data_IF_958887026035
#
_entry.id   IF_958887026035
#
_cell.length_a   1.000
_cell.length_b   1.000
_cell.length_c   1.000
_cell.angle_alpha   90.00
_cell.angle_beta   90.00
_cell.angle_gamma   90.00
#
_symmetry.space_group_name_H-M   'P 1'
#
loop_
_entity.id
_entity.type
_entity.pdbx_description
1 polymer ?
#
# COMPACT_ATOMS: atom_id res chain seq x y z
N UNK A 1 17.03 6.89 -10.87
CA UNK A 1 16.54 7.86 -9.80
C UNK A 1 17.84 8.77 -9.44
N UNK A 2 17.88 10.33 -9.49
CA UNK A 2 18.85 10.78 -9.69
C UNK A 2 19.36 11.04 -7.70
N UNK A 3 19.98 11.22 -7.58
CA UNK A 3 20.55 11.61 -5.93
C UNK A 3 19.83 12.15 -5.46
N UNK A 4 18.56 12.97 -5.33
CA UNK A 4 17.96 13.64 -4.52
C UNK A 4 16.94 13.13 -4.04
N UNK A 5 16.14 12.35 -5.31
CA UNK A 5 14.76 11.34 -5.59
C UNK A 5 15.47 10.09 -4.80
N UNK A 6 16.64 9.36 -4.65
CA UNK A 6 17.08 8.66 -4.25
C UNK A 6 17.22 8.24 -2.55
N UNK A 7 17.67 9.75 -1.77
CA UNK A 7 17.41 10.07 -0.51
C UNK A 7 16.02 9.76 0.05
N UNK A 8 15.20 10.58 -0.79
CA UNK A 8 13.88 10.24 -0.65
C UNK A 8 13.35 8.88 -0.44
N UNK A 9 13.49 8.49 -1.09
CA UNK A 9 12.71 7.08 -1.25
C UNK A 9 13.52 6.40 -0.84
N UNK A 10 14.61 6.47 -0.14
CA UNK A 10 15.24 5.53 0.99
C UNK A 10 14.54 5.98 2.28
N UNK A 11 14.33 7.33 2.43
CA UNK A 11 13.99 7.74 3.84
C UNK A 11 12.47 6.94 3.86
N UNK A 12 11.82 6.91 3.04
CA UNK A 12 10.24 6.90 2.62
C UNK A 12 10.26 4.99 2.71
N UNK A 13 11.39 4.39 2.73
CA UNK A 13 11.36 3.62 2.79
C UNK A 13 11.44 2.97 4.18
N UNK A 14 12.13 3.34 5.08
CA UNK A 14 12.76 3.17 6.43
C UNK A 14 11.14 3.72 6.80
N UNK A 15 10.93 4.91 7.06
CA UNK A 15 9.82 5.18 7.20
C UNK A 15 8.36 4.44 6.87
N UNK A 16 8.08 3.60 5.77
CA UNK A 16 7.06 3.32 5.62
C UNK A 16 6.81 2.21 6.02
N UNK A 17 8.42 1.62 6.43
CA UNK A 17 8.16 0.01 7.01
C UNK A 17 7.84 0.26 8.55
N UNK A 18 8.09 1.42 9.46
CA UNK A 18 7.77 1.63 10.58
C UNK A 18 5.85 1.35 10.62
N UNK A 19 5.38 1.93 9.76
CA UNK A 19 3.89 2.02 9.37
C UNK A 19 3.49 0.68 9.24
N UNK A 20 4.12 0.20 8.27
CA UNK A 20 3.74 -1.58 7.92
C UNK A 20 3.90 -2.19 8.97
N UNK A 21 4.70 -2.03 9.41
CA UNK A 21 4.76 -2.90 10.87
C UNK A 21 3.96 -2.81 12.01
N UNK A 22 3.27 -1.40 12.17
CA UNK A 22 2.23 -1.05 13.00
C UNK A 22 1.24 -1.40 12.54
N UNK A 23 0.60 -0.95 11.45
CA UNK A 23 -0.80 -1.15 10.73
C UNK A 23 -1.67 -1.78 10.20
N UNK A 24 -0.46 -2.98 9.46
CA UNK A 24 -0.26 -3.88 8.45
C UNK A 24 -0.09 -5.22 8.45
N UNK A 25 1.24 -5.11 9.41
CA UNK A 25 1.57 -6.69 9.39
C UNK A 25 0.93 -7.52 10.13
N UNK A 26 -0.39 -7.21 10.64
CA UNK A 26 -0.91 -7.94 11.71
C UNK A 26 -2.20 -9.07 10.92
N UNK A 27 -2.12 -8.37 9.46
CA UNK A 27 -3.17 -9.14 8.39
C UNK A 27 -2.47 -9.66 7.43
N UNK A 28 -1.32 -7.91 7.08
CA UNK A 28 -0.97 -8.83 5.46
C UNK A 28 0.40 -9.56 5.82
N UNK A 29 1.28 -10.14 6.99
CA UNK A 29 2.17 -10.41 7.33
C UNK A 29 3.14 -9.71 7.28
N UNK A 30 4.44 -10.18 7.67
CA UNK A 30 5.96 -9.18 7.64
C UNK A 30 6.34 -9.38 6.54
N UNK A 31 6.30 -10.42 5.90
CA UNK A 31 6.60 -10.80 4.57
C UNK A 31 5.71 -10.26 3.06
N UNK A 32 4.76 -9.74 3.49
CA UNK A 32 3.26 -8.91 2.56
C UNK A 32 2.88 -10.43 1.67
N UNK A 33 3.03 -11.59 2.94
CA UNK A 33 2.51 -12.92 1.69
C UNK A 33 1.36 -12.88 2.23
N UNK A 34 0.39 -12.35 2.96
CA UNK A 34 -1.01 -12.57 3.31
C UNK A 34 -1.21 -13.54 4.24
N UNK A 35 -2.71 -14.03 4.32
CA UNK A 35 -2.83 -15.14 5.24
C UNK A 35 -3.73 -15.98 4.67
N UNK A 36 -3.68 -17.06 3.93
CA UNK A 36 -4.74 -18.01 3.35
C UNK A 36 -5.49 -17.20 2.34
N UNK A 37 -7.18 -17.41 2.67
CA UNK A 37 -7.86 -16.63 1.78
C UNK A 37 -8.70 -15.69 2.08
N UNK A 38 -8.38 -15.41 3.09
CA UNK A 38 -8.55 -14.15 4.38
C UNK A 38 -7.98 -13.00 4.38
N UNK A 39 -6.70 -12.75 4.22
CA UNK A 39 -6.01 -11.70 3.94
C UNK A 39 -4.84 -11.47 2.73
N UNK A 40 -5.13 -10.30 1.42
CA UNK A 40 -4.66 -11.27 0.20
C UNK A 40 -2.74 -10.61 0.15
N UNK A 41 -2.04 -11.22 -0.12
CA UNK A 41 -1.00 -10.87 -0.14
C UNK A 41 -0.79 -9.49 -1.07
N UNK A 42 0.35 -8.94 -0.70
CA UNK A 42 0.75 -7.36 -1.50
C UNK A 42 2.31 -7.58 -2.04
N UNK A 43 3.19 -8.71 -1.39
CA UNK A 43 4.03 -9.27 -2.24
C UNK A 43 3.06 -10.22 -3.71
N UNK A 44 3.99 -9.75 -4.63
CA UNK A 44 3.42 -10.03 -6.47
C UNK A 44 2.65 -9.92 -5.97
N UNK A 45 1.51 -8.93 -5.96
CA UNK A 45 0.23 -8.65 -6.10
C UNK A 45 -0.43 -8.03 -7.54
N UNK A 46 -0.75 -8.67 -8.39
CA UNK A 46 -1.30 -7.70 -9.56
C UNK A 46 -2.13 -6.90 -8.98
N UNK A 47 -3.06 -6.85 -8.16
CA UNK A 47 -3.92 -6.08 -7.39
C UNK A 47 -3.67 -4.46 -7.31
N UNK A 48 -2.68 -4.41 -6.43
CA UNK A 48 -1.44 -3.52 -5.97
C UNK A 48 -1.02 -3.14 -6.77
N UNK A 49 0.08 -3.73 -7.88
CA UNK A 49 0.90 -3.42 -8.57
C UNK A 49 0.29 -2.81 -9.81
N UNK A 50 -0.74 -3.02 -10.06
CA UNK A 50 -1.70 -2.58 -11.37
C UNK A 50 -2.18 -1.32 -11.16
N UNK A 51 -2.85 -0.82 -10.12
CA UNK A 51 -3.04 0.15 -9.37
C UNK A 51 -2.91 1.03 -8.03
N UNK A 52 -1.49 1.48 -8.25
CA UNK A 52 -1.19 1.96 -7.02
C UNK A 52 -1.72 2.99 -6.19
N UNK A 53 -2.27 4.34 -7.14
CA UNK A 53 -3.57 4.91 -6.60
C UNK A 53 -4.42 4.61 -6.10
N UNK A 54 -4.90 3.48 -6.36
CA UNK A 54 -5.90 2.54 -5.68
C UNK A 54 -5.50 1.82 -4.14
N UNK A 55 -4.58 1.57 -4.01
CA UNK A 55 -3.62 1.38 -2.92
C UNK A 55 -4.07 2.25 -1.68
N UNK A 56 -3.23 3.30 -1.95
CA UNK A 56 -3.52 4.37 -1.38
C UNK A 56 -4.77 4.81 -1.07
N UNK A 57 -5.46 4.54 -1.68
CA UNK A 57 -7.42 4.90 -1.32
C UNK A 57 -7.76 4.17 -0.62
N UNK A 58 -7.20 2.91 -0.82
CA UNK A 58 -7.79 2.12 0.02
C UNK A 58 -7.47 2.12 1.56
N UNK A 59 -6.14 2.17 1.85
CA UNK A 59 -5.47 2.93 3.01
C UNK A 59 -6.18 3.41 3.92
N UNK A 60 -6.68 4.66 2.99
CA UNK A 60 -7.15 5.58 3.62
C UNK A 60 -8.59 5.68 4.06
N UNK A 61 -9.14 4.82 3.05
CA UNK A 61 -10.66 4.70 3.01
C UNK A 61 -11.45 3.73 3.64
N UNK A 62 -10.50 2.22 3.18
CA UNK A 62 -10.99 1.23 3.72
C UNK A 62 -11.30 0.10 2.28
N UNK A 63 -11.52 -0.84 2.51
CA UNK A 63 -11.61 -1.60 1.00
C UNK A 63 -13.25 -2.46 2.03
N UNK A 64 -14.17 -2.53 1.26
CA UNK A 64 -15.56 -2.87 1.80
C UNK A 64 -16.30 -4.24 0.72
N UNK A 65 -15.41 -4.41 -0.23
CA UNK A 65 -15.62 -5.07 -1.47
C UNK A 65 -15.42 -6.40 -1.83
N UNK A 66 -15.51 -7.07 -2.29
CA UNK A 66 -15.00 -8.40 -2.93
C UNK A 66 -13.97 -7.82 -3.87
N UNK A 67 -12.44 -8.02 -3.55
CA UNK A 67 -11.83 -8.17 -4.89
C UNK A 67 -10.45 -9.29 -5.22
N UNK A 68 -9.96 -9.69 -6.42
CA UNK A 68 -9.63 -10.28 -7.51
C UNK A 68 -8.05 -9.93 -7.06
N UNK A 69 -7.48 -10.86 -5.95
CA UNK A 69 -5.75 -10.93 -6.26
C UNK A 69 -5.02 -12.42 -6.39
N UNK A 70 -4.20 -11.87 -7.86
CA UNK A 70 -3.68 -13.16 -8.14
C UNK A 70 -4.60 -14.38 -8.28
N UNK A 71 -5.92 -13.82 -8.86
CA UNK A 71 -6.80 -14.57 -9.27
C UNK A 71 -7.46 -15.29 -8.16
N UNK A 72 -7.26 -15.19 -6.91
CA UNK A 72 -7.93 -15.50 -5.65
C UNK A 72 -9.11 -14.40 -5.15
N UNK A 73 -10.16 -14.85 -4.98
CA UNK A 73 -11.14 -13.79 -4.46
C UNK A 73 -11.04 -13.70 -3.30
N UNK A 74 -11.36 -12.63 -2.68
CA UNK A 74 -10.88 -11.90 -1.05
C UNK A 74 -12.28 -10.84 -0.80
N UNK A 75 -12.70 -11.49 0.85
CA UNK A 75 -13.92 -10.99 0.29
C UNK A 75 -13.87 -10.25 2.12
N UNK A 76 -12.96 -10.61 3.09
CA UNK A 76 -12.59 -9.82 4.09
C UNK A 76 -12.63 -8.43 4.58
N UNK A 77 -13.53 -7.33 4.90
CA UNK A 77 -13.00 -6.28 4.90
C UNK A 77 -11.96 -5.47 5.64
N UNK A 78 -11.17 -4.59 4.49
CA UNK A 78 -10.08 -3.78 4.91
C UNK A 78 -10.88 -2.51 5.97
N UNK A 79 -10.45 -2.73 7.24
CA UNK A 79 -10.49 -1.38 7.73
C UNK A 79 -9.75 0.19 7.08
N UNK A 80 -10.73 1.24 7.49
CA UNK A 80 -9.84 2.24 6.86
C UNK A 80 -8.86 2.74 8.15
N UNK A 81 -7.44 3.45 7.55
CA UNK A 81 -6.40 3.88 8.63
C UNK A 81 -6.77 5.29 8.49
N UNK A 82 -7.92 5.68 8.55
CA UNK A 82 -8.00 7.22 8.17
C UNK A 82 -7.02 8.52 8.80
N UNK A 83 -6.38 8.07 9.89
CA UNK A 83 -5.55 8.96 10.85
C UNK A 83 -4.21 8.92 10.36
N UNK A 84 -4.03 8.01 9.48
CA UNK A 84 -2.53 8.34 8.63
C UNK A 84 -2.42 9.53 8.04
N UNK A 85 -1.62 10.47 8.02
CA UNK A 85 -1.40 11.61 7.12
C UNK A 85 -1.29 11.40 5.64
N UNK A 86 -1.36 12.05 4.99
CA UNK A 86 -0.33 11.58 3.53
C UNK A 86 0.85 11.49 3.62
N UNK A 87 1.39 12.13 3.69
CA UNK A 87 3.34 11.53 4.34
C UNK A 87 3.03 9.94 4.94
N UNK A 88 1.91 9.42 5.81
CA UNK A 88 2.44 8.14 5.79
C UNK A 88 1.96 7.55 4.98
N UNK A 89 1.14 7.69 4.32
CA UNK A 89 0.26 7.06 3.40
C UNK A 89 1.38 6.73 2.26
N UNK A 90 2.35 8.18 1.39
CA UNK A 90 2.99 7.96 0.83
C UNK A 90 3.98 6.87 0.94
N UNK A 91 4.58 7.27 2.22
CA UNK A 91 5.39 6.08 2.71
C UNK A 91 5.84 4.83 2.85
N UNK A 92 4.10 4.57 3.25
CA UNK A 92 3.84 3.07 3.40
C UNK A 92 3.77 2.30 1.96
N UNK A 93 2.67 2.98 0.97
CA UNK A 93 2.34 2.81 0.02
C UNK A 93 3.59 2.51 -1.23
N UNK A 94 4.75 3.34 -0.89
CA UNK A 94 6.36 3.34 -1.31
C UNK A 94 7.06 1.98 -1.04
N UNK A 95 6.48 1.82 0.08
CA UNK A 95 7.51 0.24 1.29
C UNK A 95 6.73 -0.48 0.78
N UNK A 96 5.65 -0.76 0.81
CA UNK A 96 4.84 -2.10 -0.02
C UNK A 96 4.87 -2.18 -1.52
N UNK A 97 4.94 -1.69 -2.30
CA UNK A 97 4.86 -1.14 -3.59
C UNK A 97 6.93 -1.88 -4.04
N UNK A 98 7.74 -1.85 -3.08
CA UNK A 98 9.06 -2.17 -3.31
C UNK A 98 9.90 -2.88 -2.43
N UNK A 99 8.80 -3.54 -1.73
CA UNK A 99 9.17 -4.92 -0.74
C UNK A 99 8.82 -6.22 -1.86
N UNK A 100 10.03 -6.67 -0.88
CA UNK A 100 9.28 -8.39 -0.81
C UNK A 100 9.25 -9.03 -2.77
N UNK A 101 10.32 -8.19 -3.64
CA UNK A 101 10.29 -8.08 -4.94
C UNK A 101 9.58 -7.14 -5.86
N UNK A 102 8.47 -6.81 -5.25
CA UNK A 102 7.78 -5.78 -5.80
C UNK A 102 8.43 -4.49 -6.17
N UNK A 103 8.74 -3.62 -7.30
CA UNK A 103 9.26 -3.33 -7.84
C UNK A 103 8.41 -1.54 -8.64
N UNK A 104 7.60 -1.19 -7.73
CA UNK A 104 6.49 -0.42 -7.74
C UNK A 104 7.00 0.97 -8.31
N UNK A 105 8.41 1.43 -7.73
CA UNK A 105 9.07 3.25 -7.77
C UNK A 105 8.94 3.74 -6.58
N UNK A 106 8.71 4.93 -6.80
CA UNK A 106 9.14 6.19 -5.56
C UNK A 106 7.59 6.74 -5.79
N UNK A 107 6.56 6.41 -4.69
CA UNK A 107 5.34 7.29 -4.53
C UNK A 107 5.51 8.56 -3.88
N UNK A 108 5.33 9.61 -4.06
CA UNK A 108 5.79 10.90 -3.23
C UNK A 108 4.67 11.33 -2.78
N UNK A 109 4.92 12.13 -1.89
CA UNK A 109 3.28 12.44 -0.69
C UNK A 109 2.51 14.03 -2.14
N UNK A 110 3.14 14.45 -2.85
CA UNK A 110 2.48 15.05 -3.63
C UNK A 110 1.67 14.36 -4.84
N UNK A 111 2.49 13.32 -4.72
CA UNK A 111 1.58 12.51 -5.99
C UNK A 111 0.17 11.71 -4.92
N UNK A 112 0.53 11.57 -3.81
CA UNK A 112 -0.66 10.68 -3.16
C UNK A 112 -1.67 11.63 -2.79
N UNK A 113 -1.35 12.98 -2.54
CA UNK A 113 -2.48 14.23 -2.59
C UNK A 113 -3.18 14.03 -3.69
N UNK A 114 -2.36 13.94 -4.77
CA UNK A 114 -3.46 14.11 -5.58
C UNK A 114 -4.42 13.29 -5.67
N UNK A 115 -3.90 11.52 -5.40
CA UNK A 115 -4.98 10.80 -5.86
C UNK A 115 -6.17 10.72 -4.36
N UNK A 116 -5.73 11.00 -3.61
CA UNK A 116 -6.67 10.94 -2.46
C UNK A 116 -7.86 12.26 -2.53
N UNK A 117 -7.51 13.18 -3.48
CA UNK A 117 -8.54 14.17 -3.45
C UNK A 117 -9.47 13.25 -4.45
N UNK A 118 -9.38 12.14 -5.35
CA UNK A 118 -10.39 11.95 -6.06
C UNK A 118 -10.38 10.49 -6.22
N UNK A 119 -10.32 9.98 -4.52
CA UNK A 119 -10.91 8.37 -4.13
C UNK A 119 -12.07 8.18 -4.84
N UNK A 120 -12.35 6.92 -5.59
CA UNK A 120 -13.84 6.49 -6.17
C UNK A 120 -14.26 5.94 -5.26
N UNK A 121 -15.66 5.60 -5.05
CA UNK A 121 -15.75 4.28 -4.38
C UNK A 121 -16.10 3.32 -4.84
N UNK A 122 -15.53 2.52 -3.75
CA UNK A 122 -15.46 1.07 -4.49
C UNK A 122 -16.39 0.38 -3.81
#
# INVERSE_FOLDING_TARGET
>A
MDRETKLKFDQYMVNGKKVYDTYCANCHQREGEGLAQLYPPLAGSDYLLENIPRAACIIKNGQFKEIVVNGVTFNQMMPALSHLTNLEIAEVTTYISNSWGNEGGYQSVKAVDKWLVSCEEE
#
